data_IF_818416749274
#
_entry.id   IF_818416749274
#
_cell.length_a   1.000
_cell.length_b   1.000
_cell.length_c   1.000
_cell.angle_alpha   90.00
_cell.angle_beta   90.00
_cell.angle_gamma   90.00
#
_symmetry.space_group_name_H-M   'P 1'
#
loop_
_entity.id
_entity.type
_entity.pdbx_description
1 polymer ?
#
# COMPACT_ATOMS: atom_id res chain seq x y z
N UNK A 1 -4.57 23.10 -12.75
CA UNK A 1 -5.54 23.51 -12.20
C UNK A 1 -5.41 22.97 -10.62
N UNK A 2 -5.62 23.89 -9.73
CA UNK A 2 -5.51 23.20 -8.23
C UNK A 2 -6.18 22.06 -8.22
N UNK A 3 -6.13 21.31 -7.02
CA UNK A 3 -7.00 20.30 -6.68
C UNK A 3 -7.12 19.88 -4.86
N UNK A 4 -7.82 19.64 -5.44
CA UNK A 4 -8.57 19.07 -3.72
C UNK A 4 -7.27 18.00 -2.96
N UNK A 5 -7.03 18.45 -1.47
CA UNK A 5 -6.50 17.20 -0.69
C UNK A 5 -6.99 15.80 -0.41
N UNK A 6 -6.11 14.93 -0.72
CA UNK A 6 -6.06 13.49 -0.21
C UNK A 6 -5.97 13.30 1.07
N UNK A 7 -6.66 12.10 1.97
CA UNK A 7 -6.70 11.90 3.07
C UNK A 7 -5.48 10.84 3.02
N UNK A 8 -4.89 11.05 3.95
CA UNK A 8 -3.55 9.96 3.21
C UNK A 8 -2.35 9.69 4.58
N UNK A 9 -2.23 8.90 5.39
CA UNK A 9 -1.61 8.82 6.90
C UNK A 9 0.07 7.84 6.47
N UNK A 10 1.11 8.51 6.42
CA UNK A 10 2.14 7.39 6.88
C UNK A 10 2.18 7.18 8.21
N UNK A 11 2.08 5.66 8.38
CA UNK A 11 2.09 5.06 9.76
C UNK A 11 3.78 4.88 10.40
N UNK A 12 4.73 5.68 9.68
CA UNK A 12 5.70 5.50 10.11
C UNK A 12 6.39 6.72 10.53
N UNK A 13 5.94 7.49 10.76
CA UNK A 13 6.26 9.33 10.90
C UNK A 13 5.79 9.73 12.65
N UNK A 14 5.12 9.00 13.16
CA UNK A 14 5.22 8.98 14.35
C UNK A 14 6.18 8.33 15.55
N UNK A 15 6.61 8.73 15.75
CA UNK A 15 7.87 8.44 16.51
C UNK A 15 7.91 7.43 17.92
N UNK A 16 6.65 8.34 18.40
CA UNK A 16 6.46 8.03 20.00
C UNK A 16 5.86 6.80 20.11
N UNK A 17 4.10 6.21 18.69
CA UNK A 17 3.90 5.96 18.49
C UNK A 17 4.23 4.32 17.96
N UNK A 18 5.33 4.19 17.21
CA UNK A 18 6.45 3.38 16.78
C UNK A 18 7.34 2.80 18.06
N UNK A 19 8.15 3.38 19.11
CA UNK A 19 8.57 3.11 19.97
C UNK A 19 7.45 2.52 21.09
N UNK A 20 6.45 3.15 21.45
CA UNK A 20 5.83 2.95 22.21
C UNK A 20 5.29 1.07 22.16
N UNK A 21 4.50 1.26 20.95
CA UNK A 21 4.24 -0.20 20.49
C UNK A 21 5.24 -1.28 20.34
N UNK A 22 6.67 -0.68 20.02
CA UNK A 22 7.75 -1.71 19.86
C UNK A 22 8.27 -2.09 20.95
N UNK A 23 8.22 -1.52 22.00
CA UNK A 23 8.33 -1.70 23.32
C UNK A 23 7.83 -2.54 24.07
N UNK A 24 6.06 -2.64 23.90
CA UNK A 24 5.09 -2.84 24.68
C UNK A 24 4.80 -4.13 24.03
N UNK A 25 4.65 -4.04 22.61
CA UNK A 25 4.06 -5.39 22.23
C UNK A 25 4.93 -6.13 20.97
N UNK A 26 6.39 -5.41 20.79
CA UNK A 26 7.17 -5.98 20.13
C UNK A 26 6.96 -5.09 18.57
N UNK A 27 8.13 -5.04 17.64
CA UNK A 27 8.70 -4.18 16.68
C UNK A 27 7.68 -5.00 15.18
N UNK A 28 7.14 -5.99 15.75
CA UNK A 28 6.34 -7.02 14.48
C UNK A 28 4.94 -6.34 14.76
N UNK A 29 4.41 -5.33 15.77
CA UNK A 29 3.33 -5.28 15.95
C UNK A 29 2.49 -3.50 15.33
N UNK A 30 3.99 -2.87 15.50
CA UNK A 30 3.84 -1.41 15.05
C UNK A 30 2.86 -1.00 13.82
N UNK A 31 2.86 -1.63 12.87
CA UNK A 31 1.61 -1.06 11.76
C UNK A 31 0.09 -1.33 11.98
N UNK A 32 -0.08 -2.79 12.90
CA UNK A 32 -1.25 -3.83 12.83
C UNK A 32 -1.85 -2.85 14.18
N UNK A 33 -1.44 -2.73 15.03
CA UNK A 33 -1.83 -1.61 15.81
C UNK A 33 -2.59 -0.16 15.61
N UNK A 34 -1.30 0.70 14.60
CA UNK A 34 -1.71 1.55 14.23
C UNK A 34 -3.45 1.31 13.02
N UNK A 35 -3.10 0.43 12.21
CA UNK A 35 -4.16 0.03 11.21
C UNK A 35 -5.59 -0.17 12.01
N UNK A 36 -5.19 -0.82 13.29
CA UNK A 36 -6.87 -1.30 13.92
C UNK A 36 -7.60 0.00 14.35
N UNK A 37 -6.36 1.24 14.86
CA UNK A 37 -7.31 2.51 15.50
C UNK A 37 -7.59 3.18 14.17
N UNK A 38 -7.01 3.30 13.30
CA UNK A 38 -7.31 4.58 12.37
C UNK A 38 -7.86 3.96 10.74
N UNK A 39 -7.81 2.43 10.46
CA UNK A 39 -8.62 2.28 9.50
C UNK A 39 -10.03 1.95 9.58
N UNK A 40 -11.06 2.26 7.99
CA UNK A 40 -12.24 1.80 7.93
C UNK A 40 -12.41 0.27 7.19
N UNK A 41 -13.31 -0.28 6.89
CA UNK A 41 -13.66 -0.98 5.93
C UNK A 41 -13.62 0.32 4.56
N UNK A 42 -13.36 -0.11 3.54
CA UNK A 42 -12.64 0.07 2.42
C UNK A 42 -12.24 1.27 1.94
N UNK A 43 -10.99 1.46 2.98
CA UNK A 43 -9.98 2.22 3.37
C UNK A 43 -8.70 1.54 2.23
N UNK A 44 -7.66 1.96 1.85
CA UNK A 44 -6.66 1.80 0.63
C UNK A 44 -5.30 1.22 1.87
N UNK A 45 -4.89 0.40 2.39
CA UNK A 45 -3.48 -0.29 3.05
C UNK A 45 -2.00 -0.67 1.97
N UNK A 46 -1.35 0.17 1.83
CA UNK A 46 -0.25 0.01 1.03
C UNK A 46 0.99 -0.15 1.98
N UNK A 47 1.09 -1.57 1.66
CA UNK A 47 2.75 -2.03 2.44
C UNK A 47 3.64 -1.79 1.48
N UNK A 48 4.68 -1.39 1.83
CA UNK A 48 6.22 -1.27 1.32
C UNK A 48 7.24 -2.24 1.78
N UNK A 49 8.04 -2.94 1.29
CA UNK A 49 8.88 -4.21 1.61
C UNK A 49 9.45 -4.66 0.19
N UNK A 50 10.48 -4.66 0.54
CA UNK A 50 11.55 -4.99 -0.89
C UNK A 50 11.68 -6.35 -0.92
N UNK A 51 11.94 -7.11 0.21
CA UNK A 51 11.96 -8.32 0.77
C UNK A 51 10.67 -9.35 0.42
N UNK A 52 9.67 -8.54 0.90
CA UNK A 52 8.18 -9.20 1.00
C UNK A 52 7.93 -10.19 2.59
N UNK A 53 8.77 -9.94 2.88
CA UNK A 53 9.07 -11.14 4.60
C UNK A 53 9.00 -10.06 5.86
N UNK A 54 8.92 -8.71 5.43
CA UNK A 54 8.77 -7.69 6.87
C UNK A 54 7.56 -8.17 7.92
N UNK A 55 7.85 -8.81 8.96
CA UNK A 55 6.62 -8.97 9.67
C UNK A 55 5.98 -8.18 10.15
N UNK A 56 6.66 -6.59 10.31
CA UNK A 56 5.63 -5.67 10.72
C UNK A 56 4.61 -5.57 9.35
N UNK A 57 4.65 -5.46 8.50
CA UNK A 57 3.96 -4.99 6.72
C UNK A 57 3.35 -6.28 7.09
N UNK A 58 3.08 -7.07 7.67
CA UNK A 58 2.21 -8.69 7.04
C UNK A 58 1.49 -9.09 7.92
N UNK A 59 1.46 -8.25 9.36
CA UNK A 59 0.80 -8.46 10.51
C UNK A 59 -0.39 -6.99 10.00
N UNK A 60 0.49 -5.97 9.69
CA UNK A 60 -0.24 -4.31 9.10
C UNK A 60 -1.94 -5.07 7.80
N UNK A 61 -0.68 -5.76 6.62
CA UNK A 61 -1.70 -5.94 5.67
C UNK A 61 -3.23 -6.78 5.89
N UNK A 62 -2.66 -8.47 6.83
CA UNK A 62 -3.60 -8.98 7.21
C UNK A 62 -4.75 -8.52 8.61
N UNK A 63 -4.21 -7.50 9.51
CA UNK A 63 -5.19 -6.42 9.80
C UNK A 63 -6.19 -5.67 9.08
N UNK A 64 -5.68 -5.18 8.44
CA UNK A 64 -6.24 -4.15 7.56
C UNK A 64 -7.66 -5.07 6.41
N UNK A 65 -7.13 -6.15 6.14
CA UNK A 65 -7.94 -7.18 5.06
C UNK A 65 -9.07 -7.36 6.30
N UNK A 66 -8.52 -7.76 7.09
CA UNK A 66 -9.88 -8.10 8.63
C UNK A 66 -10.46 -7.36 8.61
N UNK A 67 -10.50 -6.23 8.77
CA UNK A 67 -11.09 -4.78 8.74
C UNK A 67 -12.22 -4.67 7.33
N UNK A 68 -11.85 -5.26 6.06
CA UNK A 68 -12.48 -5.13 5.38
C UNK A 68 -11.74 -3.63 4.64
N UNK A 69 -10.74 -3.09 4.49
CA UNK A 69 -10.04 -2.21 3.43
C UNK A 69 -9.40 -3.44 2.21
N UNK A 70 -8.84 -2.54 1.70
CA UNK A 70 -8.28 -2.85 0.32
C UNK A 70 -6.91 -2.93 0.60
N UNK A 71 -6.03 -3.97 0.37
CA UNK A 71 -4.64 -3.99 0.63
C UNK A 71 -3.73 -4.60 -0.50
N UNK A 72 -2.75 -3.43 -0.98
CA UNK A 72 -1.57 -3.57 -1.58
C UNK A 72 -0.41 -3.76 -1.10
N UNK A 73 0.71 -4.60 -2.07
CA UNK A 73 1.88 -4.54 -1.37
C UNK A 73 2.81 -4.07 -2.76
N UNK A 74 3.63 -3.33 -2.46
CA UNK A 74 4.63 -3.09 -3.10
C UNK A 74 6.18 -3.77 -2.98
N UNK A 75 6.73 -4.98 -3.76
CA UNK A 75 7.87 -5.90 -3.35
C UNK A 75 8.57 -5.79 -4.68
N UNK A 76 9.93 -6.46 -4.18
CA UNK A 76 11.13 -7.06 -4.92
C UNK A 76 10.49 -7.86 -5.86
N UNK A 77 11.32 -8.46 -6.33
CA UNK A 77 11.20 -10.35 -7.36
C UNK A 77 10.78 -11.50 -6.43
N UNK A 78 10.82 -11.18 -5.41
CA UNK A 78 10.87 -12.36 -4.65
C UNK A 78 9.23 -12.70 -4.17
N UNK A 79 8.84 -11.36 -4.00
CA UNK A 79 7.85 -10.97 -3.40
C UNK A 79 7.22 -11.25 -2.31
N UNK A 80 8.05 -12.40 -1.36
CA UNK A 80 7.79 -12.90 -0.34
C UNK A 80 6.32 -13.19 0.48
N UNK A 81 5.92 -13.33 1.58
CA UNK A 81 4.95 -13.80 2.06
C UNK A 81 3.98 -12.32 1.58
N UNK A 82 4.69 -11.41 1.27
CA UNK A 82 3.55 -9.97 1.14
C UNK A 82 3.26 -10.26 -0.51
N UNK A 83 3.66 -10.81 -1.34
CA UNK A 83 3.28 -11.30 -2.41
C UNK A 83 1.43 -11.46 -2.63
N UNK A 84 1.13 -12.22 -1.80
CA UNK A 84 0.05 -13.19 -1.39
C UNK A 84 -0.75 -12.96 -0.60
N UNK A 85 -0.29 -12.41 0.54
CA UNK A 85 -1.64 -11.98 1.71
C UNK A 85 -2.82 -10.76 1.08
N UNK A 86 -1.80 -9.45 0.58
CA UNK A 86 -2.52 -8.45 -0.09
C UNK A 86 -3.58 -9.02 -1.40
N UNK A 87 -4.57 -7.98 -1.52
CA UNK A 87 -5.51 -8.24 -2.75
C UNK A 87 -4.92 -8.09 -3.88
N UNK A 88 -3.94 -7.25 -4.08
CA UNK A 88 -3.08 -6.45 -5.03
C UNK A 88 -1.60 -6.85 -4.36
N UNK A 89 -0.73 -6.99 -5.80
CA UNK A 89 0.70 -7.06 -5.10
C UNK A 89 1.64 -6.79 -6.97
N UNK A 90 2.38 -5.05 -6.15
CA UNK A 90 3.22 -4.65 -7.28
C UNK A 90 4.64 -5.34 -7.30
N UNK A 91 5.19 -6.27 -8.40
CA UNK A 91 6.18 -6.79 -7.69
C UNK A 91 7.16 -5.97 -8.97
N UNK A 92 8.54 -5.32 -8.06
CA UNK A 92 9.53 -5.21 -9.24
C UNK A 92 10.55 -6.35 -9.56
N UNK A 93 10.77 -6.42 -10.50
CA UNK A 93 11.55 -7.47 -11.33
C UNK A 93 12.94 -7.20 -11.18
N UNK A 94 13.47 -7.26 -9.78
CA UNK A 94 14.68 -7.09 -9.56
C UNK A 94 14.70 -7.64 -8.12
N UNK A 95 15.90 -8.08 -7.52
CA UNK A 95 16.97 -8.65 -6.29
C UNK A 95 17.60 -7.61 -6.02
N UNK A 96 17.76 -6.55 -6.42
CA UNK A 96 18.49 -5.13 -5.88
C UNK A 96 17.91 -4.47 -4.97
N UNK A 97 17.99 -4.41 -3.79
CA UNK A 97 17.40 -3.09 -3.17
C UNK A 97 17.21 -1.62 -3.55
N UNK A 98 18.18 -1.06 -4.06
CA UNK A 98 18.32 0.17 -4.18
C UNK A 98 17.62 0.31 -5.82
N UNK A 99 17.05 -0.93 -6.67
CA UNK A 99 16.61 -0.74 -7.87
C UNK A 99 15.07 -0.76 -7.53
N UNK A 100 15.02 -1.79 -6.46
CA UNK A 100 13.49 -2.18 -5.67
C UNK A 100 12.79 -0.42 -5.44
N UNK A 101 13.98 0.36 -4.40
CA UNK A 101 13.26 1.12 -3.61
C UNK A 101 13.04 2.65 -5.00
N UNK A 102 14.10 2.54 -5.85
CA UNK A 102 13.71 3.89 -6.85
C UNK A 102 12.44 3.32 -7.75
N UNK A 103 12.27 2.17 -8.15
CA UNK A 103 10.99 1.84 -8.58
C UNK A 103 9.96 2.03 -8.02
N UNK A 104 9.71 1.86 -6.50
CA UNK A 104 8.71 1.80 -5.78
C UNK A 104 8.29 3.15 -5.52
N UNK A 105 9.34 4.19 -5.67
CA UNK A 105 9.15 5.68 -5.84
C UNK A 105 8.76 6.24 -7.08
N UNK A 106 9.46 5.89 -8.10
CA UNK A 106 8.09 5.97 -9.33
C UNK A 106 7.06 5.33 -9.52
N UNK A 107 7.08 3.98 -8.78
CA UNK A 107 5.18 3.79 -8.92
C UNK A 107 4.69 4.65 -8.23
N UNK A 108 4.98 5.29 -6.70
CA UNK A 108 4.55 6.21 -6.41
C UNK A 108 3.61 7.22 -7.05
N UNK A 109 5.09 8.44 -7.66
CA UNK A 109 4.34 9.28 -8.63
C UNK A 109 3.56 8.51 -9.25
N UNK A 110 3.61 7.72 -10.43
CA UNK A 110 2.56 7.33 -11.33
C UNK A 110 1.15 6.99 -10.61
N UNK A 111 1.17 6.33 -9.52
CA UNK A 111 -0.37 5.80 -8.64
C UNK A 111 -0.76 7.76 -8.68
N UNK A 112 -0.14 8.37 -7.93
CA UNK A 112 -0.37 10.25 -7.23
C UNK A 112 -0.93 10.50 -8.47
N UNK A 113 -0.27 10.51 -9.92
CA UNK A 113 -0.65 11.08 -11.45
C UNK A 113 -1.89 10.39 -12.26
N UNK A 114 -1.95 9.17 -11.86
CA UNK A 114 -3.26 8.90 -12.38
C UNK A 114 -4.55 8.75 -11.27
N UNK A 115 -4.08 9.11 -9.83
CA UNK A 115 -5.50 9.06 -9.17
C UNK A 115 -5.97 10.70 -9.58
N UNK A 116 -4.88 11.47 -9.54
CA UNK A 116 -5.02 12.95 -9.96
C UNK A 116 -6.00 12.93 -11.30
N UNK A 117 -5.77 12.15 -12.11
CA UNK A 117 -6.31 12.24 -13.57
C UNK A 117 -7.51 12.16 -13.56
N UNK A 118 -7.73 10.81 -12.91
CA UNK A 118 -8.64 10.11 -12.52
C UNK A 118 -9.85 11.18 -12.04
N UNK A 119 -9.42 11.91 -10.83
CA UNK A 119 -10.75 12.50 -9.82
C UNK A 119 -10.87 13.80 -10.61
N UNK A 120 -9.37 14.31 -11.28
CA UNK A 120 -9.76 15.49 -12.22
C UNK A 120 -10.90 15.23 -13.26
N UNK A 121 -10.88 14.34 -13.67
CA UNK A 121 -11.88 13.96 -14.37
C UNK A 121 -13.13 13.43 -13.92
N UNK A 122 -13.27 13.13 -12.72
CA UNK A 122 -14.50 12.35 -11.80
C UNK A 122 -15.45 13.39 -11.04
N UNK A 123 -15.13 14.84 -11.87
CA UNK A 123 -16.35 15.57 -11.38
C UNK A 123 -17.21 14.90 -12.54
N UNK A 124 -16.96 14.03 -13.48
CA UNK A 124 -17.96 13.44 -14.24
C UNK A 124 -17.61 11.64 -14.21
N UNK A 125 -18.41 10.60 -13.47
CA UNK A 125 -18.25 9.40 -13.70
C UNK A 125 -17.22 8.29 -12.89
N UNK A 126 -17.66 7.47 -11.62
CA UNK A 126 -17.37 6.49 -10.88
C UNK A 126 -17.09 5.27 -11.69
N UNK A 127 -17.41 5.16 -13.10
CA UNK A 127 -17.44 3.83 -13.91
C UNK A 127 -16.77 3.56 -14.32
N UNK A 128 -15.49 4.79 -15.10
CA UNK A 128 -14.29 5.16 -15.69
C UNK A 128 -13.49 4.29 -14.86
N UNK A 129 -13.41 4.70 -13.11
CA UNK A 129 -12.21 4.36 -12.38
C UNK A 129 -12.10 2.60 -12.06
N UNK A 130 -13.34 2.22 -11.91
CA UNK A 130 -13.12 0.42 -11.62
C UNK A 130 -13.02 -0.05 -12.98
N UNK A 131 -12.64 0.39 -14.31
CA UNK A 131 -12.26 -0.17 -15.28
C UNK A 131 -10.64 -0.01 -15.79
N UNK A 132 -9.99 1.02 -15.08
CA UNK A 132 -8.61 0.79 -15.27
C UNK A 132 -7.86 0.38 -14.34
N UNK A 133 -8.40 0.16 -13.01
CA UNK A 133 -7.96 -1.08 -12.00
C UNK A 133 -7.92 -2.74 -12.55
N UNK A 134 -9.58 -2.73 -13.25
CA UNK A 134 -9.38 -4.59 -13.70
C UNK A 134 -8.18 -4.08 -14.83
N UNK A 135 -8.38 -3.41 -15.70
CA UNK A 135 -7.44 -3.37 -16.77
C UNK A 135 -5.88 -3.67 -16.80
N UNK A 136 -5.15 -2.80 -15.07
CA UNK A 136 -3.95 -2.59 -15.36
C UNK A 136 -4.01 -4.26 -14.41
N UNK A 137 -4.84 -4.71 -12.99
CA UNK A 137 -5.02 -6.25 -12.76
C UNK A 137 -4.60 -7.24 -13.67
N UNK A 138 -5.20 -6.79 -14.90
CA UNK A 138 -4.88 -7.98 -15.77
C UNK A 138 -3.40 -7.81 -16.41
N UNK A 139 -2.96 -7.07 -16.94
CA UNK A 139 -1.86 -7.14 -17.08
C UNK A 139 -0.37 -7.36 -16.21
N UNK A 140 -0.73 -7.60 -14.78
CA UNK A 140 0.32 -8.03 -13.64
C UNK A 140 0.09 -9.58 -13.56
N UNK A 141 -0.70 -10.14 -14.15
CA UNK A 141 -0.83 -11.73 -14.31
C UNK A 141 -0.46 -12.29 -15.48
N UNK A 142 -0.02 -11.79 -16.37
CA UNK A 142 1.15 -11.83 -17.56
C UNK A 142 2.56 -12.20 -17.09
#
# INVERSE_FOLDING_TARGET
>A
KERDAFASIALTTDTSILTAIGNDYGFNQIFARQIMALCNKNDIVIGITTSGNSENIMMGLREAKKIGAYTISFTGQDAGKAGVIPDYSIKVLSNNTARIQEAHILIGHILCSEIDKITSVSKYDFKKINSIFKKWFRFSRR
#
